data_IF_741125198259
#
_entry.id   IF_741125198259
#
_cell.length_a   1.000
_cell.length_b   1.000
_cell.length_c   1.000
_cell.angle_alpha   90.00
_cell.angle_beta   90.00
_cell.angle_gamma   90.00
#
_symmetry.space_group_name_H-M   'P 1'
#
loop_
_entity.id
_entity.type
_entity.pdbx_description
1 polymer ?
#
# COMPACT_ATOMS: atom_id res chain seq x y z
N UNK A 1 -8.06 -8.69 -10.58
CA UNK A 1 -6.84 -9.41 -9.85
C UNK A 1 -7.52 -9.28 -8.43
N UNK A 2 -7.28 -9.84 -7.37
CA UNK A 2 -7.94 -9.62 -5.76
C UNK A 2 -8.71 -10.45 -5.77
N UNK A 3 -9.03 -10.51 -4.14
CA UNK A 3 -9.77 -11.24 -3.19
C UNK A 3 -10.63 -10.42 -2.10
N UNK A 4 -11.92 -10.31 -1.87
CA UNK A 4 -12.00 -9.52 -0.75
C UNK A 4 -11.25 -9.78 0.41
N UNK A 5 -11.49 -8.26 1.15
CA UNK A 5 -10.08 -8.45 2.53
C UNK A 5 -10.99 -9.40 3.76
N UNK A 6 -12.56 -10.06 3.18
CA UNK A 6 -13.36 -11.23 4.33
C UNK A 6 -12.64 -12.82 3.60
N UNK A 7 -12.59 -12.62 2.66
CA UNK A 7 -12.02 -13.74 1.38
C UNK A 7 -12.67 -13.64 0.31
N UNK A 8 -12.53 -14.92 -0.68
CA UNK A 8 -13.27 -14.82 -1.71
C UNK A 8 -13.85 -13.67 -2.54
N UNK A 9 -15.03 -13.43 -2.54
CA UNK A 9 -15.94 -11.87 -3.24
C UNK A 9 -16.09 -11.54 -2.04
N UNK A 10 -15.83 -11.82 -0.38
CA UNK A 10 -16.83 -10.63 0.39
C UNK A 10 -15.99 -9.27 1.02
N UNK A 11 -16.44 -8.86 1.44
CA UNK A 11 -15.74 -7.45 1.98
C UNK A 11 -15.24 -5.97 0.77
N UNK A 12 -14.48 -5.91 1.05
CA UNK A 12 -14.00 -5.04 0.99
C UNK A 12 -12.63 -5.46 -0.13
N UNK A 13 -12.87 -5.12 -1.35
CA UNK A 13 -11.98 -5.48 -2.27
C UNK A 13 -10.60 -4.85 -3.04
N UNK A 14 -9.82 -4.67 -2.65
CA UNK A 14 -8.38 -3.98 -3.54
C UNK A 14 -7.44 -4.63 -4.58
N UNK A 15 -8.81 -4.43 -5.86
CA UNK A 15 -9.02 -5.16 -6.27
C UNK A 15 -7.70 -4.14 -8.08
N UNK A 16 -6.67 -4.99 -8.56
CA UNK A 16 -6.47 -4.29 -10.14
C UNK A 16 -6.48 -5.11 -11.11
N UNK A 17 -7.14 -3.90 -11.90
CA UNK A 17 -7.68 -3.96 -13.40
C UNK A 17 -6.56 -3.32 -14.03
N UNK A 18 -6.29 -4.21 -15.26
CA UNK A 18 -4.99 -4.27 -16.39
C UNK A 18 -5.91 -4.60 -17.46
N UNK A 19 -4.91 -4.35 -18.76
CA UNK A 19 -5.68 -4.57 -20.21
C UNK A 19 -5.16 -5.21 -20.58
N UNK A 20 -5.77 -6.51 -20.33
CA UNK A 20 -5.27 -8.04 -21.18
C UNK A 20 -4.62 -7.98 -22.47
N UNK A 21 -5.15 -7.05 -23.48
CA UNK A 21 -4.70 -6.68 -24.60
C UNK A 21 -2.69 -6.42 -24.70
N UNK A 22 -2.75 -5.90 -23.69
CA UNK A 22 -1.28 -5.21 -23.52
C UNK A 22 -0.68 -5.80 -22.45
N UNK A 23 -0.76 -6.14 -21.40
CA UNK A 23 0.01 -7.02 -20.53
C UNK A 23 -0.66 -8.56 -20.16
N UNK A 24 0.33 -8.95 -19.87
CA UNK A 24 0.86 -10.61 -19.26
C UNK A 24 0.96 -10.76 -17.91
N UNK A 25 -0.81 -10.66 -16.89
CA UNK A 25 -0.31 -11.38 -15.77
C UNK A 25 1.00 -12.59 -15.25
N UNK A 26 1.60 -12.42 -14.91
CA UNK A 26 2.57 -13.20 -14.54
C UNK A 26 2.02 -14.17 -12.92
N UNK A 27 2.59 -13.66 -12.03
CA UNK A 27 1.83 -13.69 -10.90
C UNK A 27 0.92 -12.79 -9.94
N UNK A 28 0.83 -13.19 -8.95
CA UNK A 28 -0.25 -12.38 -7.74
C UNK A 28 -0.65 -13.31 -6.52
N UNK A 29 -1.10 -12.12 -5.69
CA UNK A 29 -1.45 -12.64 -4.50
C UNK A 29 -1.96 -11.35 -3.74
N UNK A 30 -2.93 -12.03 -2.41
CA UNK A 30 -3.43 -11.45 -1.69
C UNK A 30 -3.06 -11.56 -0.47
N UNK A 31 -2.47 -10.74 0.48
CA UNK A 31 -1.89 -11.25 1.77
C UNK A 31 -2.15 -10.02 2.86
N UNK A 32 -3.20 -10.36 3.92
CA UNK A 32 -3.55 -9.35 5.27
C UNK A 32 -2.37 -8.84 5.98
N UNK A 33 -2.75 -7.90 7.00
CA UNK A 33 -1.85 -7.00 7.46
C UNK A 33 -2.36 -7.50 9.09
N UNK A 34 -1.45 -8.95 9.10
CA UNK A 34 -1.80 -9.68 10.24
C UNK A 34 -0.45 -10.17 10.77
N UNK A 35 -0.43 -10.97 11.64
CA UNK A 35 0.54 -12.13 12.43
C UNK A 35 0.06 -13.47 11.17
N UNK A 36 -0.95 -13.38 10.75
CA UNK A 36 -1.43 -14.66 9.90
C UNK A 36 -1.31 -14.47 8.60
N UNK A 37 -1.04 -13.49 7.72
CA UNK A 37 -0.62 -13.03 6.21
C UNK A 37 -1.48 -14.11 5.09
N UNK A 38 -1.02 -15.20 5.29
CA UNK A 38 -2.02 -16.25 4.28
C UNK A 38 -3.42 -16.14 4.74
N UNK A 39 -3.72 -16.29 6.12
CA UNK A 39 -5.14 -16.45 6.16
C UNK A 39 -6.06 -14.85 5.90
N UNK A 40 -7.19 -15.80 4.77
CA UNK A 40 -8.49 -14.63 4.35
C UNK A 40 -8.98 -14.47 5.82
N UNK A 41 -9.45 -12.93 5.80
CA UNK A 41 -9.92 -11.91 7.25
C UNK A 41 -9.20 -12.24 8.39
N UNK A 42 -8.20 -12.43 8.07
CA UNK A 42 -7.28 -12.29 9.41
C UNK A 42 -7.12 -10.80 9.32
N UNK A 43 -6.73 -10.52 11.08
CA UNK A 43 -7.11 -9.25 11.78
C UNK A 43 -5.69 -9.01 12.68
N UNK A 44 -5.12 -8.20 12.42
CA UNK A 44 -4.02 -7.77 13.63
C UNK A 44 -3.84 -6.22 14.10
N UNK A 45 -2.56 -6.25 15.17
CA UNK A 45 -2.14 -4.99 15.42
C UNK A 45 -2.63 -4.14 15.76
N UNK A 46 -4.74 -4.46 16.05
CA UNK A 46 -5.34 -3.69 16.38
C UNK A 46 -6.27 -3.06 15.09
N UNK A 47 -6.70 -3.78 14.63
CA UNK A 47 -7.42 -3.84 13.53
C UNK A 47 -8.90 -4.24 13.88
N UNK A 48 -10.00 -3.45 13.85
CA UNK A 48 -11.07 -3.97 13.89
C UNK A 48 -11.83 -4.40 12.32
N UNK A 49 -11.39 -4.26 11.17
CA UNK A 49 -11.90 -4.62 9.64
C UNK A 49 -10.47 -5.33 9.24
N UNK A 50 -10.70 -6.56 8.59
CA UNK A 50 -9.31 -6.75 8.14
C UNK A 50 -8.78 -6.05 7.08
N UNK A 51 -7.72 -6.09 7.07
CA UNK A 51 -6.90 -5.17 6.44
C UNK A 51 -5.71 -6.21 5.10
N UNK A 52 -6.02 -5.46 4.10
CA UNK A 52 -4.90 -6.83 3.32
C UNK A 52 -4.28 -5.91 1.98
N UNK A 53 -3.61 -6.34 1.16
CA UNK A 53 -2.83 -5.58 0.41
C UNK A 53 -2.92 -6.67 -1.03
N UNK A 54 -3.76 -6.40 -2.18
CA UNK A 54 -3.19 -7.47 -3.51
C UNK A 54 -1.86 -7.07 -4.51
N UNK A 55 -1.72 -7.76 -4.76
CA UNK A 55 -0.33 -7.28 -5.98
C UNK A 55 -0.54 -8.39 -6.94
N UNK A 56 0.64 -7.64 -8.08
CA UNK A 56 0.15 -8.14 -9.35
C UNK A 56 1.47 -8.30 -9.93
N UNK A 57 2.15 -8.89 -10.43
CA UNK A 57 3.34 -9.09 -11.39
C UNK A 57 3.23 -9.01 -13.08
N UNK A 58 3.12 -8.01 -13.34
CA UNK A 58 2.71 -7.38 -14.91
C UNK A 58 3.84 -6.75 -15.86
N UNK A 59 3.94 -8.09 -16.92
CA UNK A 59 5.34 -7.89 -18.19
C UNK A 59 3.86 -6.88 -19.55
N UNK A 60 4.55 -6.33 -20.09
CA UNK A 60 3.97 -5.89 -21.14
C UNK A 60 4.50 -6.69 -22.18
N UNK A 61 3.77 -6.77 -23.10
CA UNK A 61 3.85 -7.49 -24.32
C UNK A 61 4.38 -7.53 -25.24
N UNK A 62 4.71 -5.94 -25.83
CA UNK A 62 5.40 -5.42 -26.58
C UNK A 62 7.12 -5.14 -26.34
N UNK A 63 7.26 -4.18 -25.41
CA UNK A 63 8.40 -4.61 -25.01
C UNK A 63 9.30 -5.62 -23.70
N UNK A 64 8.21 -6.59 -23.57
CA UNK A 64 8.48 -7.36 -21.99
C UNK A 64 9.10 -7.12 -20.66
N UNK A 65 8.86 -5.57 -20.61
CA UNK A 65 9.25 -5.25 -19.50
C UNK A 65 8.34 -5.50 -18.63
N UNK A 66 8.82 -5.80 -17.33
CA UNK A 66 8.01 -6.24 -16.13
C UNK A 66 7.95 -5.29 -15.19
N UNK A 67 6.69 -5.30 -14.05
CA UNK A 67 7.21 -4.55 -13.09
C UNK A 67 5.79 -4.97 -12.18
N UNK A 68 5.75 -4.94 -10.59
CA UNK A 68 5.03 -5.01 -9.78
C UNK A 68 3.75 -4.00 -9.17
N UNK A 69 2.63 -4.02 -8.98
CA UNK A 69 1.69 -3.35 -9.11
C UNK A 69 1.44 -3.77 -7.99
N UNK A 70 0.94 -2.95 -6.42
CA UNK A 70 0.32 -3.26 -5.32
C UNK A 70 -0.73 -2.53 -5.14
N UNK A 71 -1.92 -2.57 -4.37
CA UNK A 71 -2.81 -2.19 -3.85
C UNK A 71 -3.28 -2.20 -2.49
N UNK A 72 -3.22 -1.55 -1.41
CA UNK A 72 -2.65 -1.30 -0.03
C UNK A 72 -4.29 -0.44 0.63
N UNK A 73 -4.89 -1.25 1.92
CA UNK A 73 -5.81 -0.58 2.39
C UNK A 73 -5.45 -0.29 3.48
N UNK A 74 -5.12 0.53 4.37
CA UNK A 74 -4.32 0.21 6.08
C UNK A 74 -5.78 0.94 6.80
N UNK A 75 -5.50 0.41 7.87
CA UNK A 75 -6.38 0.69 9.50
C UNK A 75 -6.86 2.38 9.40
N UNK A 76 -7.88 2.78 9.29
CA UNK A 76 -8.20 3.96 9.05
C UNK A 76 -8.13 4.12 11.16
N UNK A 77 -8.55 3.30 11.77
CA UNK A 77 -8.81 3.60 13.23
C UNK A 77 -7.35 3.48 14.19
N UNK A 78 -6.48 1.96 13.93
CA UNK A 78 -5.43 2.30 14.50
C UNK A 78 -4.22 2.88 14.47
N UNK A 79 -3.89 3.63 14.11
CA UNK A 79 -1.67 3.77 14.01
C UNK A 79 -1.07 2.71 14.50
N UNK A 80 -0.98 1.92 15.48
CA UNK A 80 -0.47 0.99 15.59
C UNK A 80 -0.13 0.06 14.43
N UNK A 81 -1.41 -0.19 14.02
CA UNK A 81 -1.73 -1.01 12.93
C UNK A 81 -0.87 -0.52 11.68
N UNK A 82 -1.26 0.83 11.36
CA UNK A 82 -0.50 1.57 9.53
C UNK A 82 0.81 1.11 9.96
N UNK A 83 1.10 1.23 11.17
CA UNK A 83 2.99 1.01 11.49
C UNK A 83 3.27 -0.50 11.58
N UNK A 84 3.08 -1.10 11.84
CA UNK A 84 3.33 -2.77 11.16
C UNK A 84 2.62 -3.01 10.19
N UNK A 85 2.01 -2.41 9.42
CA UNK A 85 1.21 -2.31 8.23
C UNK A 85 2.52 -2.05 6.77
N UNK A 86 2.75 -0.83 7.13
CA UNK A 86 4.12 -0.15 6.40
C UNK A 86 5.48 -1.06 6.57
N UNK A 87 5.44 -1.39 7.41
CA UNK A 87 7.13 -2.14 7.92
C UNK A 87 6.55 -3.40 7.20
N UNK A 88 5.70 -4.29 7.23
CA UNK A 88 5.39 -5.39 6.70
C UNK A 88 5.12 -5.49 5.26
N UNK A 89 4.83 -4.42 4.99
CA UNK A 89 4.39 -4.22 3.49
C UNK A 89 5.67 -3.71 2.57
N UNK A 90 6.66 -2.83 3.44
CA UNK A 90 7.81 -2.95 2.49
C UNK A 90 8.69 -4.32 2.98
N UNK A 91 9.17 -4.85 3.60
CA UNK A 91 9.45 -6.11 3.71
C UNK A 91 9.11 -6.96 2.56
N UNK A 92 7.77 -7.49 2.52
CA UNK A 92 7.19 -7.91 1.37
C UNK A 92 7.79 -7.44 -0.11
N UNK A 93 7.59 -6.45 -0.39
CA UNK A 93 8.20 -5.69 -1.56
C UNK A 93 9.54 -5.76 -1.74
N UNK A 94 10.50 -5.59 -0.62
CA UNK A 94 11.67 -5.74 -0.58
C UNK A 94 11.99 -7.40 -0.55
N UNK A 95 11.42 -8.59 -0.48
CA UNK A 95 11.57 -9.71 -1.06
C UNK A 95 10.90 -10.68 -1.79
N UNK A 96 10.55 -9.75 -2.78
CA UNK A 96 9.90 -9.82 -4.00
C UNK A 96 10.83 -10.42 -4.74
N UNK A 97 10.44 -12.07 -5.53
CA UNK A 97 11.63 -12.78 -6.41
C UNK A 97 12.36 -11.82 -7.16
N UNK A 98 11.74 -10.92 -8.07
CA UNK A 98 12.20 -10.41 -8.97
C UNK A 98 12.57 -8.73 -8.34
N UNK A 99 13.46 -8.14 -8.66
CA UNK A 99 13.95 -6.73 -8.66
C UNK A 99 13.56 -5.57 -9.19
N UNK A 100 12.43 -6.25 -9.83
CA UNK A 100 11.78 -4.98 -10.74
C UNK A 100 11.40 -3.87 -10.17
N UNK A 101 10.51 -2.84 -11.54
CA UNK A 101 10.21 -1.55 -10.87
C UNK A 101 9.02 -1.99 -10.09
N UNK A 102 8.10 -0.83 -9.04
CA UNK A 102 6.89 -1.09 -8.70
C UNK A 102 6.25 -0.09 -8.56
N UNK A 103 4.79 0.05 -8.29
CA UNK A 103 4.38 1.14 -7.98
C UNK A 103 2.84 0.06 -6.68
N UNK A 104 3.41 1.17 -5.55
CA UNK A 104 2.54 1.05 -4.55
C UNK A 104 1.02 2.08 -4.42
N UNK A 105 0.02 1.75 -4.78
CA UNK A 105 -0.81 2.57 -4.84
C UNK A 105 -1.96 2.21 -3.36
N UNK A 106 -2.87 3.11 -3.15
CA UNK A 106 -4.11 2.98 -2.46
C UNK A 106 -4.20 3.71 -1.36
N UNK A 107 -5.89 3.22 -0.64
CA UNK A 107 -5.72 4.11 0.71
C UNK A 107 -4.95 3.74 1.91
N UNK A 108 -4.06 4.57 2.43
CA UNK A 108 -3.48 4.63 3.33
C UNK A 108 -3.91 5.02 5.03
N UNK A 109 -4.74 5.16 4.66
CA UNK A 109 -5.77 6.47 6.17
C UNK A 109 -4.29 6.67 7.21
N UNK A 110 -3.71 7.55 6.17
CA UNK A 110 -2.54 8.64 6.81
C UNK A 110 -2.00 9.35 5.89
N UNK A 111 -1.78 10.74 6.64
CA UNK A 111 -1.60 12.07 6.16
C UNK A 111 0.11 12.22 5.84
N UNK A 112 0.16 12.87 4.56
CA UNK A 112 1.43 13.15 4.31
C UNK A 112 2.60 13.28 5.65
N UNK A 113 2.11 13.71 6.86
CA UNK A 113 3.82 14.31 7.85
C UNK A 113 3.41 12.93 8.65
N UNK A 114 2.15 11.94 8.43
CA UNK A 114 2.37 10.81 9.66
C UNK A 114 3.50 9.95 9.44
N UNK A 115 4.28 9.63 10.32
CA UNK A 115 5.17 8.54 10.40
C UNK A 115 4.91 6.82 9.80
N UNK A 116 4.03 6.82 9.10
CA UNK A 116 3.73 5.38 8.24
C UNK A 116 4.27 5.97 7.04
N UNK A 117 4.04 7.50 6.56
CA UNK A 117 4.12 7.68 5.22
C UNK A 117 5.49 8.46 4.78
N UNK A 118 6.18 8.84 6.60
CA UNK A 118 7.36 9.33 6.40
C UNK A 118 8.07 7.96 6.15
N UNK A 119 8.23 6.94 6.55
CA UNK A 119 8.51 6.01 6.58
C UNK A 119 8.17 5.18 5.29
N UNK A 120 7.58 5.30 4.64
CA UNK A 120 7.57 4.71 3.59
C UNK A 120 8.64 5.47 2.46
N UNK A 121 8.76 6.92 2.67
CA UNK A 121 9.49 7.44 2.24
C UNK A 121 11.03 7.90 2.03
N UNK A 122 11.32 6.83 3.14
CA UNK A 122 12.98 6.43 3.99
C UNK A 122 12.76 7.82 4.26
N UNK A 123 11.76 8.71 5.08
CA UNK A 123 12.72 10.04 5.96
C UNK A 123 12.58 10.07 7.47
N UNK A 124 11.73 8.99 8.18
CA UNK A 124 12.29 8.40 9.45
C UNK A 124 11.84 6.97 9.16
N UNK A 125 13.12 6.46 10.44
CA UNK A 125 12.65 5.09 11.22
C UNK A 125 11.35 4.91 11.88
N UNK A 126 11.11 3.61 12.06
CA UNK A 126 9.89 3.51 12.86
C UNK A 126 10.52 2.95 14.24
N UNK A 127 9.68 3.43 15.35
CA UNK A 127 9.78 2.24 16.70
C UNK A 127 8.53 1.42 16.82
N UNK A 128 8.60 0.51 16.17
CA UNK A 128 8.20 -1.17 16.85
C UNK A 128 8.48 -1.70 17.67
N UNK A 129 7.51 -1.89 18.93
CA UNK A 129 7.76 -2.05 19.95
C UNK A 129 8.21 -3.59 20.56
N UNK A 130 8.32 -4.54 19.68
CA UNK A 130 9.05 -6.09 19.41
C UNK A 130 10.22 -6.17 18.80
N UNK A 131 10.79 -4.69 17.99
CA UNK A 131 11.48 -4.67 16.91
C UNK A 131 12.96 -3.95 17.95
N UNK A 132 12.33 -2.72 17.82
CA UNK A 132 12.97 -1.08 17.98
C UNK A 132 13.33 -0.42 16.81
N UNK A 133 13.87 0.19 16.79
CA UNK A 133 13.89 1.12 15.38
C UNK A 133 14.22 0.43 13.94
N UNK A 134 13.10 0.73 13.27
CA UNK A 134 12.91 -0.39 11.92
C UNK A 134 13.35 0.46 10.63
N UNK A 135 13.70 0.63 9.82
CA UNK A 135 14.33 1.51 8.77
C UNK A 135 13.57 0.40 7.02
N UNK A 136 12.90 1.56 6.51
CA UNK A 136 12.46 0.93 5.30
C UNK A 136 13.46 0.48 4.71
N UNK A 137 13.55 -0.53 4.07
CA UNK A 137 14.53 -1.72 3.17
C UNK A 137 14.33 -1.41 1.82
N UNK A 138 12.88 -0.62 1.13
CA UNK A 138 12.55 -0.07 -0.52
C UNK A 138 11.85 1.52 -0.20
N UNK A 139 12.53 2.47 0.17
CA UNK A 139 12.06 3.79 -0.14
C UNK A 139 11.63 4.19 -1.29
N UNK A 140 10.08 4.87 -1.30
CA UNK A 140 9.34 5.40 -2.31
C UNK A 140 9.49 6.54 -2.69
N UNK A 141 8.64 7.15 -3.73
CA UNK A 141 8.79 8.01 -4.10
C UNK A 141 7.24 8.75 -4.35
N UNK A 142 7.00 9.44 -3.63
CA UNK A 142 5.41 9.98 -4.07
C UNK A 142 4.71 11.24 -5.31
N UNK A 143 4.32 10.18 -6.37
CA UNK A 143 4.29 10.78 -7.57
C UNK A 143 3.59 12.28 -7.46
N UNK A 144 2.09 12.50 -6.91
CA UNK A 144 1.88 13.53 -6.65
C UNK A 144 3.25 14.80 -6.26
N UNK A 145 3.57 14.15 -5.32
CA UNK A 145 4.70 15.20 -4.72
C UNK A 145 5.95 15.23 -5.42
N UNK A 146 6.00 14.72 -6.48
CA UNK A 146 7.15 14.77 -7.07
C UNK A 146 6.87 15.41 -8.57
N UNK A 147 5.90 15.78 -9.05
CA UNK A 147 5.00 16.28 -10.17
C UNK A 147 4.81 17.92 -9.35
N UNK A 148 4.30 18.09 -7.99
CA UNK A 148 3.21 19.25 -7.32
C UNK A 148 3.81 19.05 -5.84
N UNK A 149 5.54 19.77 -6.23
CA UNK A 149 6.09 19.79 -4.89
C UNK A 149 5.25 20.90 -3.48
N UNK A 150 4.93 21.68 -4.02
CA UNK A 150 4.57 23.13 -2.99
C UNK A 150 2.89 23.14 -3.49
N UNK A 151 2.56 22.31 -3.84
CA UNK A 151 1.19 22.60 -3.93
C UNK A 151 0.53 22.41 -2.52
N UNK A 152 -0.68 23.31 -1.84
CA UNK A 152 -1.01 23.34 -1.03
C UNK A 152 -2.77 22.83 -0.91
N UNK A 153 -3.39 22.29 0.37
CA UNK A 153 -4.90 22.05 0.37
C UNK A 153 -5.12 20.55 -0.41
N UNK A 154 -4.43 20.09 -0.57
CA UNK A 154 -4.53 18.60 -1.97
C UNK A 154 -4.97 17.62 -0.56
N UNK A 155 -6.39 17.19 -0.96
CA UNK A 155 -7.24 16.39 -0.14
C UNK A 155 -7.94 15.21 -1.39
N UNK A 156 -7.95 14.22 -1.14
CA UNK A 156 -8.42 12.74 -1.42
C UNK A 156 -9.52 11.95 -1.22
N UNK A 157 -9.48 12.62 0.56
CA UNK A 157 -10.82 12.30 1.27
C UNK A 157 -11.05 13.57 2.20
N UNK A 158 -12.91 13.64 2.01
CA UNK A 158 -13.59 15.10 2.55
C UNK A 158 -14.70 14.47 3.26
N UNK A 159 -14.41 13.52 3.78
CA UNK A 159 -15.87 13.26 4.60
C UNK A 159 -17.30 13.01 4.33
N UNK A 160 -17.62 13.71 2.85
CA UNK A 160 -18.49 13.73 1.86
C UNK A 160 -19.39 14.86 2.99
N UNK A 161 -19.08 15.73 3.53
CA UNK A 161 -18.77 17.43 3.75
C UNK A 161 -18.18 18.36 3.21
N UNK A 162 -18.88 19.05 3.07
CA UNK A 162 -18.00 20.03 2.15
C UNK A 162 -16.66 21.01 2.21
N UNK A 163 -16.80 21.21 3.94
CA UNK A 163 -15.76 21.79 4.43
C UNK A 163 -14.73 21.55 5.66
N UNK A 164 -14.72 20.37 6.06
CA UNK A 164 -14.39 20.17 7.57
C UNK A 164 -13.02 18.93 7.67
N UNK A 165 -13.55 18.11 6.74
CA UNK A 165 -12.06 17.26 6.51
C UNK A 165 -11.35 17.02 5.19
N UNK A 166 -10.47 17.31 4.63
CA UNK A 166 -9.76 17.40 3.85
C UNK A 166 -7.94 16.95 4.02
N UNK A 167 -7.75 15.45 3.91
CA UNK A 167 -6.88 15.09 3.79
C UNK A 167 -6.56 14.46 2.80
N UNK A 168 -4.77 14.00 2.25
CA UNK A 168 -4.52 13.38 1.48
C UNK A 168 -4.15 11.53 2.66
N UNK A 169 -4.82 11.00 1.93
CA UNK A 169 -4.51 9.94 2.72
C UNK A 169 -4.71 8.49 1.34
N UNK A 170 -5.09 8.71 -0.30
CA UNK A 170 -4.63 8.17 -0.85
C UNK A 170 -3.30 8.08 -1.74
N UNK A 171 -2.24 7.57 -2.29
CA UNK A 171 -1.22 7.90 -2.54
C UNK A 171 -1.14 7.08 -4.02
N UNK A 172 0.03 7.48 -4.44
CA UNK A 172 0.35 6.79 -5.66
C UNK A 172 1.74 6.90 -5.79
N UNK A 173 2.57 5.84 -5.38
CA UNK A 173 3.97 5.49 -5.41
C UNK A 173 5.04 4.52 -5.54
N UNK A 174 6.08 5.11 -6.35
CA UNK A 174 6.66 4.33 -7.53
C UNK A 174 8.08 3.99 -6.56
N UNK A 175 9.00 3.32 -7.30
CA UNK A 175 10.32 2.90 -7.15
C UNK A 175 11.09 3.76 -7.67
N UNK A 176 12.27 4.07 -6.71
CA UNK A 176 13.14 4.90 -7.09
C UNK A 176 13.52 4.86 -8.66
#
# INVERSE_FOLDING_TARGET
VGIGNLGGNEGLHNSIFYKAERFVLSDQSTFWFSDTPHIPGSKGWGNIIPRCCTWARLSEKDTRHAFYFFNAHLDHISQRSRKKSVVFLTRRIHSRPYKEPFVLAGDFNAREKSAPIQFLRGDIPLKIRTEGYVTNPEPVIDTFRLQYPHQRNVATFHGFRKYFFRFKIDYIFVSP
#
